data_IF_717243713143
#
_entry.id   IF_717243713143
#
_cell.length_a   1.000
_cell.length_b   1.000
_cell.length_c   1.000
_cell.angle_alpha   90.00
_cell.angle_beta   90.00
_cell.angle_gamma   90.00
#
_symmetry.space_group_name_H-M   'P 1'
#
loop_
_entity.id
_entity.type
_entity.pdbx_description
1 polymer ?
#
# COMPACT_ATOMS: atom_id res chain seq x y z
N UNK A 1 -5.09 13.79 -11.67
CA UNK A 1 -4.23 13.83 -10.81
C UNK A 1 -4.32 12.26 -10.40
N UNK A 2 -3.49 11.73 -9.70
CA UNK A 2 -3.69 10.04 -9.31
C UNK A 2 -3.36 10.24 -7.32
N UNK A 3 -4.51 9.94 -6.82
CA UNK A 3 -4.37 9.92 -5.19
C UNK A 3 -2.81 9.11 -4.58
N UNK A 4 -1.87 9.89 -4.23
CA UNK A 4 -0.85 9.40 -3.70
C UNK A 4 -0.63 9.93 -2.43
N UNK A 5 -0.59 8.92 -1.45
CA UNK A 5 -0.10 8.78 0.25
C UNK A 5 1.26 8.75 0.70
N UNK A 6 1.59 9.23 1.79
CA UNK A 6 2.50 8.94 2.60
C UNK A 6 2.69 7.66 3.19
N UNK A 7 3.21 6.26 2.62
CA UNK A 7 3.62 5.46 3.37
C UNK A 7 4.47 5.10 3.83
N UNK A 8 4.32 4.83 5.08
CA UNK A 8 5.65 4.19 6.04
C UNK A 8 5.38 2.71 6.17
N UNK A 9 6.64 1.70 5.98
CA UNK A 9 6.56 0.56 5.80
C UNK A 9 7.66 -0.01 7.04
N UNK A 10 7.64 -0.99 7.86
CA UNK A 10 8.26 -1.67 8.81
C UNK A 10 8.35 -2.81 8.53
N UNK A 11 9.18 -3.30 8.77
CA UNK A 11 9.78 -5.15 9.10
C UNK A 11 11.07 -5.03 9.82
N UNK A 12 10.08 -6.03 11.51
CA UNK A 12 10.87 -6.22 12.53
C UNK A 12 11.88 -4.27 13.39
N UNK A 13 13.04 -4.16 12.75
CA UNK A 13 13.54 -3.25 13.05
C UNK A 13 13.86 -1.47 12.47
N UNK A 14 13.58 -1.91 11.36
CA UNK A 14 13.72 -1.15 9.65
C UNK A 14 12.65 -0.75 9.35
N UNK A 15 12.00 0.30 8.88
CA UNK A 15 11.25 1.11 8.70
C UNK A 15 11.69 1.96 6.87
N UNK A 16 10.97 2.07 6.10
CA UNK A 16 11.16 3.12 4.56
C UNK A 16 10.23 3.50 4.94
N UNK A 17 9.81 4.50 4.12
CA UNK A 17 8.87 5.43 3.59
C UNK A 17 9.43 5.48 2.08
N UNK A 18 7.51 6.02 1.57
CA UNK A 18 7.40 6.11 -0.25
C UNK A 18 6.10 6.55 -0.56
N UNK A 19 5.77 7.31 -1.38
CA UNK A 19 4.63 7.59 -1.93
C UNK A 19 3.78 6.35 -2.23
N UNK A 20 2.35 5.82 -1.69
CA UNK A 20 1.75 4.78 -1.97
C UNK A 20 0.34 5.22 -2.95
N UNK A 21 0.00 4.89 -4.00
CA UNK A 21 -0.76 5.23 -4.80
C UNK A 21 -2.32 4.39 -4.28
N UNK A 22 -3.38 5.13 -4.12
CA UNK A 22 -4.33 4.07 -3.48
C UNK A 22 -5.30 4.51 -4.15
N UNK A 23 -5.06 2.96 -5.38
CA UNK A 23 -5.94 3.10 -5.99
C UNK A 23 -6.70 1.51 -6.30
N UNK A 24 -8.32 0.98 -6.31
CA UNK A 24 -9.37 0.27 -6.47
C UNK A 24 -9.23 -0.63 -7.47
N UNK A 25 -8.16 -0.78 -8.03
CA UNK A 25 -7.84 -1.69 -9.26
C UNK A 25 -6.87 -2.69 -8.87
N UNK A 26 -6.48 -2.55 -7.64
CA UNK A 26 -5.70 -3.76 -6.68
C UNK A 26 -6.68 -4.20 -5.91
N UNK A 27 -7.17 -5.04 -6.39
CA UNK A 27 -8.42 -5.78 -4.90
C UNK A 27 -8.00 -7.56 -4.89
N UNK A 28 -8.57 -6.97 -3.25
CA UNK A 28 -7.85 -8.22 -2.21
C UNK A 28 -9.16 -8.44 -1.03
N UNK A 29 -9.01 -9.71 -0.54
CA UNK A 29 -9.37 -10.20 0.74
C UNK A 29 -8.76 -9.01 2.12
N UNK A 30 -7.35 -9.73 1.80
CA UNK A 30 -5.97 -9.21 3.06
C UNK A 30 -5.94 -7.98 2.54
N UNK A 31 -4.98 -7.21 3.64
CA UNK A 31 -4.53 -6.06 3.44
C UNK A 31 -3.07 -6.25 2.45
N UNK A 32 -2.85 -6.27 1.61
CA UNK A 32 -1.88 -6.01 0.09
C UNK A 32 -1.45 -4.80 -0.06
N UNK A 33 0.22 -5.32 0.03
CA UNK A 33 0.92 -3.52 -0.24
C UNK A 33 1.65 -4.48 -1.87
N UNK A 34 1.74 -3.78 -2.66
CA UNK A 34 2.91 -3.72 -3.75
C UNK A 34 4.19 -2.76 -3.54
N UNK A 35 5.83 -3.86 -2.93
CA UNK A 35 6.85 -2.80 -3.01
C UNK A 35 7.58 -2.81 -3.87
N UNK A 36 7.94 -1.19 -4.61
CA UNK A 36 9.37 -1.45 -5.48
C UNK A 36 10.76 -2.14 -4.90
N UNK A 37 11.12 -2.89 -5.82
CA UNK A 37 12.19 -3.93 -5.39
C UNK A 37 13.47 -3.08 -4.42
N UNK A 38 13.30 -1.46 -4.95
CA UNK A 38 14.49 -0.80 -4.11
C UNK A 38 14.21 -0.57 -2.68
N UNK A 39 12.88 -0.17 -2.41
CA UNK A 39 12.35 0.01 -1.25
C UNK A 39 12.44 -1.45 -0.43
N UNK A 40 12.24 -2.99 -0.82
CA UNK A 40 12.19 -3.99 -0.42
C UNK A 40 13.75 -4.46 0.21
N UNK A 41 14.62 -3.78 -1.06
CA UNK A 41 16.32 -3.94 -0.68
C UNK A 41 16.76 -3.21 0.41
N UNK A 42 16.13 -1.96 0.83
CA UNK A 42 16.14 -1.11 2.04
C UNK A 42 15.89 -1.81 3.66
N UNK A 43 14.64 -2.11 3.47
CA UNK A 43 14.14 -2.69 3.84
C UNK A 43 14.30 -4.36 4.73
N UNK A 44 14.61 -4.89 3.63
CA UNK A 44 15.18 -6.11 3.77
C UNK A 44 16.51 -6.82 3.28
N UNK A 45 16.55 -6.25 2.78
CA UNK A 45 18.14 -6.76 1.96
C UNK A 45 18.11 -7.46 0.37
N UNK A 46 19.17 -7.81 0.04
CA UNK A 46 19.68 -8.14 -1.36
C UNK A 46 18.92 -9.45 -1.64
N UNK A 47 18.55 -10.34 -0.73
CA UNK A 47 18.27 -11.95 -0.85
C UNK A 47 16.56 -11.87 -0.10
N UNK A 48 15.44 -11.41 -0.33
CA UNK A 48 14.24 -11.79 0.43
C UNK A 48 13.89 -12.58 0.42
N UNK A 49 13.01 -13.52 1.34
CA UNK A 49 12.45 -14.81 1.40
C UNK A 49 10.85 -14.37 0.47
N UNK A 50 11.03 -15.27 -0.42
CA UNK A 50 9.97 -14.84 -1.06
C UNK A 50 8.76 -16.48 -1.89
N UNK A 51 8.02 -16.29 -2.16
CA UNK A 51 6.75 -17.41 -2.96
C UNK A 51 6.11 -16.86 -3.82
N UNK A 52 5.85 -17.51 -4.79
CA UNK A 52 5.25 -17.07 -5.83
C UNK A 52 4.03 -17.53 -5.57
N UNK A 53 2.75 -16.45 -6.21
CA UNK A 53 1.97 -16.56 -5.73
C UNK A 53 0.83 -16.50 -6.81
N UNK A 54 -0.01 -17.12 -7.36
CA UNK A 54 -0.66 -17.18 -8.51
C UNK A 54 -1.94 -16.26 -8.21
N UNK A 55 -2.30 -15.10 -8.61
CA UNK A 55 -2.85 -14.35 -9.08
C UNK A 55 -3.79 -14.03 -10.69
N UNK A 56 -5.01 -13.27 -10.19
CA UNK A 56 -5.85 -13.10 -11.49
C UNK A 56 -6.00 -12.19 -12.16
N UNK A 57 -5.37 -11.02 -12.80
CA UNK A 57 -5.57 -9.87 -12.48
C UNK A 57 -6.86 -9.33 -13.49
N UNK A 58 -7.03 -8.00 -13.43
CA UNK A 58 -8.37 -6.91 -14.00
C UNK A 58 -8.56 -7.51 -15.45
N UNK A 59 -8.11 -8.00 -16.29
CA UNK A 59 -7.83 -8.40 -17.68
C UNK A 59 -8.27 -9.96 -17.60
N UNK A 60 -8.49 -10.65 -16.57
CA UNK A 60 -9.06 -12.22 -16.47
C UNK A 60 -7.15 -13.01 -16.47
N UNK A 61 -6.34 -12.46 -16.39
CA UNK A 61 -5.52 -13.50 -17.39
C UNK A 61 -5.07 -13.56 -15.86
N UNK A 62 -3.61 -15.01 -15.79
CA UNK A 62 -3.35 -15.69 -14.65
C UNK A 62 -1.55 -14.70 -14.64
N UNK A 63 -1.09 -14.14 -13.31
CA UNK A 63 0.35 -13.93 -13.54
C UNK A 63 0.49 -15.02 -11.87
N UNK A 64 1.99 -14.89 -12.06
CA UNK A 64 2.89 -15.52 -10.63
C UNK A 64 3.74 -14.45 -10.46
N UNK A 65 3.12 -13.99 -9.22
CA UNK A 65 3.73 -12.35 -8.87
C UNK A 65 4.32 -13.17 -6.87
N UNK A 66 5.96 -12.44 -7.35
CA UNK A 66 6.69 -12.51 -5.76
C UNK A 66 6.29 -11.66 -4.88
N UNK A 67 5.74 -12.81 -3.76
CA UNK A 67 5.18 -12.15 -2.74
C UNK A 67 6.16 -12.48 -1.68
N UNK A 68 6.72 -11.69 -0.39
CA UNK A 68 7.13 -11.59 0.84
C UNK A 68 6.68 -12.94 1.80
N UNK A 69 7.19 -13.71 2.11
CA UNK A 69 6.76 -14.91 2.87
C UNK A 69 6.28 -14.29 4.25
N UNK A 70 7.11 -13.18 4.74
CA UNK A 70 6.90 -12.73 6.01
C UNK A 70 5.81 -11.75 6.04
N UNK A 71 4.66 -11.07 7.17
CA UNK A 71 3.86 -10.01 6.71
C UNK A 71 4.97 -8.99 7.14
N UNK A 72 4.45 -7.40 7.00
CA UNK A 72 4.81 -6.07 7.37
C UNK A 72 3.71 -5.14 7.85
N UNK A 73 4.11 -4.29 8.56
CA UNK A 73 3.25 -3.38 9.10
C UNK A 73 3.00 -2.10 8.13
N UNK A 74 2.37 -1.63 7.47
CA UNK A 74 1.76 -0.80 6.75
C UNK A 74 1.48 0.19 8.00
N UNK A 75 1.83 1.72 7.52
CA UNK A 75 1.21 3.18 8.02
C UNK A 75 0.97 4.00 7.09
N UNK A 76 0.30 4.51 7.17
CA UNK A 76 -0.35 5.73 6.77
C UNK A 76 0.20 7.06 7.25
N UNK A 77 0.78 8.17 6.53
CA UNK A 77 1.75 9.19 7.69
C UNK A 77 1.34 10.14 6.68
N UNK A 78 0.73 11.34 7.60
CA UNK A 78 0.20 12.99 7.78
C UNK A 78 0.87 13.90 8.89
N UNK A 79 1.03 14.90 8.47
CA UNK A 79 1.17 16.23 9.25
C UNK A 79 1.24 15.85 10.28
N UNK A 80 -0.89 15.48 11.11
CA UNK A 80 -1.12 15.92 11.80
C UNK A 80 -1.30 14.00 12.84
N UNK A 81 -1.19 13.22 11.71
CA UNK A 81 -1.79 12.02 12.00
C UNK A 81 -0.92 10.39 11.72
N UNK A 82 -0.57 9.78 12.22
CA UNK A 82 -0.33 8.25 11.56
C UNK A 82 -1.21 7.03 11.75
N UNK A 83 -1.51 6.73 10.80
CA UNK A 83 -2.84 5.46 11.06
C UNK A 83 -2.14 4.20 10.67
N UNK A 84 -2.25 3.21 11.61
CA UNK A 84 -1.88 1.49 11.49
C UNK A 84 -0.91 1.51 12.84
N UNK A 85 -0.25 0.09 13.39
CA UNK A 85 0.24 -0.42 12.10
C UNK A 85 -1.26 -1.31 11.29
N UNK A 86 -1.04 -1.91 9.78
CA UNK A 86 -2.09 -2.65 9.45
C UNK A 86 -0.69 -3.85 8.92
N UNK A 87 -0.77 -5.16 9.62
CA UNK A 87 -0.17 -6.48 9.09
C UNK A 87 -0.55 -6.63 7.69
N UNK A 88 0.13 -6.35 6.75
CA UNK A 88 0.02 -6.76 5.10
C UNK A 88 1.11 -7.70 4.10
N UNK A 89 0.14 -8.47 3.74
CA UNK A 89 0.95 -9.32 2.43
C UNK A 89 2.01 -8.07 1.56
N UNK A 90 3.56 -8.79 1.43
CA UNK A 90 3.84 -7.46 0.44
C UNK A 90 4.34 -8.48 -1.03
N UNK A 91 3.98 -8.11 -1.82
CA UNK A 91 4.05 -7.96 -2.99
C UNK A 91 5.46 -7.36 -3.66
N UNK A 92 6.33 -8.26 -4.46
CA UNK A 92 7.62 -7.28 -4.90
C UNK A 92 7.41 -6.72 -6.69
N UNK A 93 7.54 -5.52 -6.97
CA UNK A 93 7.21 -5.30 -8.14
C UNK A 93 8.46 -4.23 -8.49
N UNK A 94 8.62 -4.06 -9.57
CA UNK A 94 9.74 -3.60 -10.98
C UNK A 94 8.80 -2.15 -10.65
N UNK A 95 7.82 -1.60 -10.39
CA UNK A 95 7.50 0.05 -10.46
C UNK A 95 7.72 0.83 -9.42
N UNK A 96 7.90 2.08 -9.28
CA UNK A 96 8.39 2.67 -8.73
C UNK A 96 7.80 3.69 -7.31
N UNK A 97 6.13 3.16 -7.59
CA UNK A 97 5.25 3.49 -6.14
C UNK A 97 4.68 2.38 -5.36
N UNK A 98 4.79 2.73 -4.62
CA UNK A 98 3.99 1.28 -3.51
C UNK A 98 2.52 1.69 -3.79
N UNK A 99 2.08 0.36 -4.08
CA UNK A 99 0.43 0.10 -4.60
C UNK A 99 -0.30 -0.77 -3.19
N UNK A 100 -1.64 0.35 -3.04
CA UNK A 100 -1.88 -0.42 -2.00
C UNK A 100 -3.51 -1.06 -2.10
N UNK A 101 -4.07 -1.73 -1.83
CA UNK A 101 -4.91 -2.78 -1.79
C UNK A 101 -6.35 -2.32 -1.06
N UNK A 102 -7.53 -2.34 -1.98
CA UNK A 102 -8.49 -2.28 -1.35
C UNK A 102 -8.77 -2.61 0.09
N UNK A 103 -8.83 -3.86 0.27
CA UNK A 103 -8.15 -4.34 1.63
C UNK A 103 -7.26 -3.77 2.85
N UNK A 104 -6.45 -3.02 2.49
CA UNK A 104 -5.44 -2.52 3.43
C UNK A 104 -5.96 -0.66 3.32
N UNK A 105 -6.51 0.28 1.63
CA UNK A 105 -7.26 1.20 2.35
C UNK A 105 -8.08 1.19 3.19
N UNK A 106 -8.88 0.38 3.27
CA UNK A 106 -9.78 -0.04 4.00
C UNK A 106 -9.48 -0.14 5.84
N UNK A 107 -8.57 -0.53 5.73
CA UNK A 107 -7.91 -1.05 7.15
C UNK A 107 -7.60 0.20 7.54
N UNK A 108 -6.71 1.00 6.88
CA UNK A 108 -5.86 2.55 7.14
C UNK A 108 -6.92 3.35 7.10
N UNK A 109 -8.72 3.01 7.14
CA UNK A 109 -9.50 4.00 7.41
C UNK A 109 -9.54 4.74 6.08
N UNK A 110 -8.86 4.90 4.99
CA UNK A 110 -8.95 6.24 3.74
C UNK A 110 -10.27 5.69 3.19
N UNK A 111 -10.99 6.62 3.09
CA UNK A 111 -12.01 7.32 2.27
C UNK A 111 -11.83 7.83 0.97
N UNK A 112 -11.75 7.53 -0.48
CA UNK A 112 -11.52 8.18 -1.44
C UNK A 112 -12.56 8.65 -2.19
N UNK A 113 -12.48 10.41 -2.02
CA UNK A 113 -13.40 10.90 -2.60
C UNK A 113 -13.22 11.73 -3.69
N UNK A 114 -12.60 11.89 -3.71
CA UNK A 114 -11.90 12.48 -5.89
C UNK A 114 -10.95 12.01 -6.34
N UNK A 115 -10.69 10.65 -6.71
CA UNK A 115 -9.21 9.92 -7.14
C UNK A 115 -8.70 10.51 -7.99
N UNK A 116 -9.05 11.43 -9.04
CA UNK A 116 -8.35 12.60 -9.94
C UNK A 116 -7.66 13.86 -9.43
N UNK A 117 -8.40 13.98 -8.60
CA UNK A 117 -8.18 15.81 -7.55
C UNK A 117 -7.24 15.10 -6.36
N UNK A 118 -7.07 14.03 -6.09
CA UNK A 118 -6.60 13.41 -5.09
C UNK A 118 -7.36 13.64 -4.14
N UNK A 119 -8.34 14.00 -3.59
CA UNK A 119 -9.33 14.67 -2.68
C UNK A 119 -9.48 13.09 -2.07
N UNK A 120 -9.21 12.77 -0.49
CA UNK A 120 -9.65 11.67 0.09
C UNK A 120 -9.74 12.49 1.96
N UNK A 121 -9.89 11.51 2.53
CA UNK A 121 -10.43 11.66 4.19
C UNK A 121 -9.98 10.42 4.86
N UNK A 122 -10.17 10.48 6.31
CA UNK A 122 -10.16 9.54 7.21
C UNK A 122 -11.57 9.18 7.24
N UNK A 123 -12.05 8.57 7.79
CA UNK A 123 -13.34 7.46 7.55
C UNK A 123 -14.11 8.33 8.69
N UNK A 124 -13.57 8.72 9.87
CA UNK A 124 -13.88 9.62 11.05
C UNK A 124 -14.34 11.21 10.95
N UNK A 125 -13.28 11.31 9.38
CA UNK A 125 -13.43 12.59 8.64
C UNK A 125 -14.76 12.92 7.52
N UNK A 126 -15.46 11.84 7.36
CA UNK A 126 -16.16 11.82 6.07
C UNK A 126 -17.18 12.97 6.44
N UNK A 127 -17.67 13.81 5.49
CA UNK A 127 -18.29 14.74 5.46
C UNK A 127 -17.84 16.01 6.74
N UNK A 128 -16.63 16.00 7.18
CA UNK A 128 -16.28 17.50 8.17
C UNK A 128 -14.81 17.86 7.56
N UNK A 129 -14.10 16.90 7.02
CA UNK A 129 -12.41 17.28 6.28
C UNK A 129 -12.63 16.77 5.36
N UNK A 130 -11.34 17.00 4.61
CA UNK A 130 -11.10 16.78 2.81
C UNK A 130 -9.65 16.90 3.33
N UNK A 131 -8.91 15.86 2.97
CA UNK A 131 -7.61 16.04 2.76
C UNK A 131 -7.09 15.96 1.14
N UNK A 132 -5.74 16.59 1.23
CA UNK A 132 -5.13 16.74 -0.51
C UNK A 132 -4.17 15.22 -1.05
N UNK A 133 -4.09 14.61 -1.51
CA UNK A 133 -2.98 13.55 -1.72
C UNK A 133 -1.51 14.59 -1.76
N UNK A 134 -0.33 13.62 -1.36
CA UNK A 134 0.84 14.44 -1.84
C UNK A 134 1.72 13.82 -3.08
#
# INVERSE_FOLDING_TARGET
MVLRLRIRVCCDKKCVEGLGIANSGFAGKEPEIALPQELVRELIGEEPSVILVERVLADGSRALLPRLSNFLNAYLVTEDRVEGPVRSYAYITKGRFILLNDALLSRLRVVIIDPFEGVWCFRDELGKRERRGA
#
